data_IF_882552092422
#
_entry.id   IF_882552092422
#
_cell.length_a   1.000
_cell.length_b   1.000
_cell.length_c   1.000
_cell.angle_alpha   90.00
_cell.angle_beta   90.00
_cell.angle_gamma   90.00
#
_symmetry.space_group_name_H-M   'P 1'
#
loop_
_entity.id
_entity.type
_entity.pdbx_description
1 polymer ?
#
# COMPACT_ATOMS: atom_id res chain seq x y z
N UNK A 1 -36.05 -10.66 -48.71
CA UNK A 1 -36.12 -9.40 -49.09
C UNK A 1 -35.67 -8.64 -48.57
N UNK A 2 -34.42 -7.75 -49.50
CA UNK A 2 -33.18 -7.24 -49.06
C UNK A 2 -33.28 -5.73 -48.33
N UNK A 3 -33.92 -5.22 -47.41
CA UNK A 3 -33.62 -3.92 -47.25
C UNK A 3 -32.64 -2.85 -47.88
N UNK A 4 -32.58 -2.64 -48.54
CA UNK A 4 -31.40 -1.08 -49.10
C UNK A 4 -32.15 -0.10 -48.48
N UNK A 5 -31.60 -0.17 -47.22
CA UNK A 5 -31.29 1.15 -46.82
C UNK A 5 -30.11 2.52 -47.51
N UNK A 6 -31.16 3.05 -48.44
CA UNK A 6 -30.68 4.33 -48.89
C UNK A 6 -29.90 5.47 -47.93
N UNK A 7 -28.57 5.53 -47.32
CA UNK A 7 -27.85 6.36 -46.67
C UNK A 7 -27.33 7.34 -47.76
N UNK A 8 -28.60 8.55 -47.89
CA UNK A 8 -28.18 9.54 -48.30
C UNK A 8 -27.59 10.35 -47.53
N UNK A 9 -26.30 11.36 -47.89
CA UNK A 9 -25.49 11.62 -47.04
C UNK A 9 -25.76 13.00 -47.37
N UNK A 10 -26.48 13.76 -45.61
CA UNK A 10 -26.56 15.17 -45.85
C UNK A 10 -26.05 16.59 -45.85
N UNK A 11 -25.89 17.60 -46.39
CA UNK A 11 -25.10 18.27 -45.93
C UNK A 11 -24.43 18.99 -44.77
N UNK A 12 -23.08 19.02 -44.39
CA UNK A 12 -22.82 19.01 -42.92
C UNK A 12 -23.42 20.13 -41.98
N UNK A 13 -24.69 21.41 -42.47
CA UNK A 13 -24.80 22.31 -42.03
C UNK A 13 -26.44 21.89 -41.38
N UNK A 14 -26.87 20.14 -41.95
CA UNK A 14 -28.39 19.94 -41.92
C UNK A 14 -27.91 18.76 -41.05
N UNK A 15 -26.98 18.39 -40.42
CA UNK A 15 -26.58 17.24 -39.90
C UNK A 15 -27.46 17.66 -38.02
N UNK A 16 -28.50 17.39 -37.61
CA UNK A 16 -29.45 17.92 -36.36
C UNK A 16 -28.50 18.09 -35.29
N UNK A 17 -28.87 19.14 -34.31
CA UNK A 17 -28.21 19.02 -33.52
C UNK A 17 -27.42 18.01 -32.24
N UNK A 18 -28.58 16.50 -32.08
CA UNK A 18 -28.23 15.27 -31.36
C UNK A 18 -27.20 14.67 -32.12
N UNK A 19 -26.93 14.78 -33.67
CA UNK A 19 -25.55 14.15 -34.38
C UNK A 19 -24.44 14.38 -34.01
N UNK A 20 -24.34 15.95 -33.40
CA UNK A 20 -22.95 16.48 -32.73
C UNK A 20 -22.74 16.29 -31.38
N UNK A 21 -23.81 14.99 -31.05
CA UNK A 21 -23.19 14.54 -29.14
C UNK A 21 -23.22 13.44 -29.27
N UNK A 22 -22.24 12.63 -28.68
CA UNK A 22 -21.75 11.15 -28.37
C UNK A 22 -22.82 10.17 -29.03
N UNK A 23 -24.16 10.14 -28.02
CA UNK A 23 -25.31 9.27 -28.71
C UNK A 23 -25.85 9.50 -29.81
N UNK A 24 -25.44 10.61 -30.31
CA UNK A 24 -25.99 10.57 -31.94
C UNK A 24 -25.35 10.15 -32.72
N UNK A 25 -24.23 9.92 -32.24
CA UNK A 25 -22.95 9.14 -33.25
C UNK A 25 -23.56 7.29 -33.79
N UNK A 26 -23.18 6.72 -34.63
CA UNK A 26 -23.53 5.27 -34.85
C UNK A 26 -23.25 4.69 -33.82
N UNK A 27 -23.49 3.61 -33.80
CA UNK A 27 -23.37 2.46 -32.51
C UNK A 27 -21.85 2.06 -32.52
N UNK A 28 -21.45 2.20 -33.98
CA UNK A 28 -20.12 1.78 -34.42
C UNK A 28 -18.98 2.61 -33.73
N UNK A 29 -19.43 4.38 -34.36
CA UNK A 29 -18.24 4.78 -33.78
C UNK A 29 -18.30 5.11 -32.45
N UNK A 30 -19.59 4.95 -31.27
CA UNK A 30 -19.69 4.66 -30.23
C UNK A 30 -18.55 3.94 -29.47
N UNK A 31 -18.58 2.42 -29.91
CA UNK A 31 -18.09 1.38 -29.67
C UNK A 31 -16.68 1.75 -29.85
N UNK A 32 -16.22 2.09 -31.05
CA UNK A 32 -14.99 2.86 -31.31
C UNK A 32 -14.19 3.78 -29.83
N UNK A 33 -14.91 4.65 -29.71
CA UNK A 33 -14.69 5.85 -29.08
C UNK A 33 -14.74 5.06 -27.93
N UNK A 34 -15.55 4.14 -26.72
CA UNK A 34 -14.93 3.25 -25.68
C UNK A 34 -14.10 2.62 -25.74
N UNK A 35 -14.15 1.91 -26.87
CA UNK A 35 -12.74 1.23 -26.56
C UNK A 35 -11.47 2.04 -26.53
N UNK A 36 -11.73 3.05 -27.20
CA UNK A 36 -10.40 3.87 -27.07
C UNK A 36 -10.08 4.41 -25.92
N UNK A 37 -11.12 4.78 -24.86
CA UNK A 37 -11.29 5.45 -24.00
C UNK A 37 -11.46 4.77 -22.49
N UNK A 38 -11.50 3.42 -22.72
CA UNK A 38 -11.84 2.39 -21.37
C UNK A 38 -10.87 1.22 -21.92
N UNK A 39 -10.09 0.72 -22.94
CA UNK A 39 -9.11 0.15 -22.98
C UNK A 39 -7.75 0.66 -22.95
N UNK A 40 -7.27 0.13 -21.75
CA UNK A 40 -5.83 0.50 -21.37
C UNK A 40 -5.06 -0.67 -21.31
N UNK A 41 -3.65 -0.13 -21.38
CA UNK A 41 -2.61 -1.83 -20.90
C UNK A 41 -2.59 -2.18 -20.04
N UNK A 42 -2.21 -3.17 -19.19
CA UNK A 42 -2.44 -4.22 -18.27
C UNK A 42 -1.57 -3.13 -16.98
N UNK A 43 -2.36 -3.67 -15.92
CA UNK A 43 -1.45 -2.66 -14.92
C UNK A 43 -0.21 -2.67 -15.02
N UNK A 44 0.30 -3.74 -14.95
CA UNK A 44 2.18 -4.06 -15.13
C UNK A 44 2.70 -3.77 -16.21
N UNK A 45 2.16 -3.21 -17.50
CA UNK A 45 2.82 -2.59 -18.43
C UNK A 45 2.50 -1.01 -18.30
N UNK A 46 2.37 -0.23 -17.99
CA UNK A 46 1.61 1.26 -17.42
C UNK A 46 2.79 1.66 -16.75
N UNK A 47 3.24 2.70 -17.78
CA UNK A 47 4.49 3.91 -17.45
C UNK A 47 3.97 5.01 -16.70
N UNK A 48 4.84 5.73 -15.82
CA UNK A 48 3.94 6.52 -15.34
C UNK A 48 3.87 8.21 -16.22
N UNK A 49 2.78 9.12 -16.44
CA UNK A 49 2.74 9.86 -16.95
C UNK A 49 4.02 11.25 -16.77
N UNK A 50 4.16 11.68 -17.92
CA UNK A 50 4.98 12.48 -18.01
C UNK A 50 5.18 13.91 -16.66
N UNK A 51 4.02 14.24 -16.01
CA UNK A 51 4.06 15.26 -14.90
C UNK A 51 4.28 14.15 -13.53
N UNK A 52 4.42 12.74 -13.88
CA UNK A 52 3.91 12.44 -12.36
C UNK A 52 5.31 12.51 -11.65
N UNK A 53 5.23 12.68 -10.69
CA UNK A 53 6.59 12.54 -9.39
C UNK A 53 7.37 11.59 -9.26
N UNK A 54 7.36 10.43 -9.52
CA UNK A 54 7.48 9.05 -9.66
C UNK A 54 8.66 8.79 -10.47
N UNK A 55 8.21 9.39 -12.00
CA UNK A 55 8.50 9.68 -13.27
C UNK A 55 10.17 10.31 -13.35
N UNK A 56 10.22 11.27 -12.81
CA UNK A 56 11.22 12.41 -12.23
C UNK A 56 12.60 11.59 -11.59
N UNK A 57 13.36 11.04 -12.67
CA UNK A 57 14.88 10.66 -12.37
C UNK A 57 15.35 11.70 -11.68
N UNK A 58 16.12 11.65 -10.37
CA UNK A 58 17.05 12.64 -9.57
C UNK A 58 18.28 12.19 -9.81
N UNK A 59 18.88 11.16 -10.67
CA UNK A 59 19.75 10.92 -10.70
C UNK A 59 19.93 10.29 -12.70
N UNK A 60 21.48 10.20 -13.40
CA UNK A 60 21.32 9.62 -14.32
C UNK A 60 21.02 7.97 -14.45
N UNK A 61 21.21 7.36 -13.14
CA UNK A 61 21.19 5.84 -13.41
C UNK A 61 19.69 5.79 -12.62
N UNK A 62 19.10 6.61 -12.21
CA UNK A 62 17.26 5.95 -11.45
C UNK A 62 16.71 5.19 -12.34
N UNK A 63 16.33 4.01 -11.35
CA UNK A 63 15.23 3.21 -12.01
C UNK A 63 13.67 3.82 -11.70
N UNK A 64 12.91 4.12 -12.86
CA UNK A 64 12.01 4.28 -12.75
C UNK A 64 11.15 3.79 -12.09
N UNK A 65 10.19 3.69 -10.97
CA UNK A 65 9.83 2.63 -10.12
C UNK A 65 8.83 1.77 -10.81
N UNK A 66 7.72 0.87 -10.86
CA UNK A 66 6.91 0.09 -11.77
C UNK A 66 5.59 0.92 -11.22
N UNK A 67 4.69 1.75 -12.51
CA UNK A 67 3.52 2.54 -11.90
C UNK A 67 2.67 1.94 -10.74
N UNK A 68 2.56 0.12 -11.47
CA UNK A 68 1.59 -0.69 -10.83
C UNK A 68 2.27 -0.60 -9.06
N UNK A 69 3.37 -0.41 -8.50
CA UNK A 69 4.06 -0.82 -7.30
C UNK A 69 3.69 0.60 -6.53
N UNK A 70 3.46 1.95 -7.02
CA UNK A 70 3.65 2.64 -6.45
C UNK A 70 2.33 3.65 -6.29
N UNK A 71 0.94 2.48 -6.76
CA UNK A 71 -0.57 2.43 -6.62
C UNK A 71 -0.53 2.40 -4.49
N UNK A 72 -1.01 2.83 -3.43
CA UNK A 72 -2.08 2.26 -2.76
C UNK A 72 -3.56 1.59 -3.17
N UNK A 73 -3.12 0.32 -3.55
CA UNK A 73 -4.54 -0.63 -3.01
C UNK A 73 -5.00 0.10 -1.89
N UNK A 74 -5.90 1.20 -1.90
CA UNK A 74 -7.14 1.83 -0.73
C UNK A 74 -8.32 0.50 -0.79
N UNK A 75 -7.64 -0.85 -0.50
CA UNK A 75 -8.45 -1.84 -0.26
C UNK A 75 -8.37 -2.09 1.42
N UNK A 76 -8.90 -0.92 1.82
CA UNK A 76 -8.56 -0.80 3.33
C UNK A 76 -9.72 -2.31 4.02
N UNK A 77 -8.63 -3.29 4.32
CA UNK A 77 -8.89 -4.45 5.16
C UNK A 77 -9.08 -3.87 6.62
N UNK A 78 -9.15 -2.63 7.40
CA UNK A 78 -8.35 -1.87 8.31
C UNK A 78 -9.17 -0.77 8.47
N UNK A 79 -9.76 0.07 9.33
CA UNK A 79 -10.26 0.61 9.53
C UNK A 79 -9.08 2.35 9.11
N UNK A 80 -9.72 3.22 8.35
CA UNK A 80 -8.36 3.94 8.09
C UNK A 80 -7.89 5.29 9.24
N UNK A 81 -7.63 4.32 10.88
CA UNK A 81 -7.43 4.84 11.73
C UNK A 81 -5.83 4.66 12.30
N UNK A 82 -5.47 3.82 11.53
CA UNK A 82 -4.21 2.82 12.23
C UNK A 82 -3.05 2.91 11.06
N UNK A 83 -3.28 3.91 10.18
CA UNK A 83 -2.05 4.42 9.82
C UNK A 83 -0.67 5.25 10.09
N UNK A 84 0.59 4.89 10.38
CA UNK A 84 1.04 5.34 10.79
C UNK A 84 1.47 6.91 10.45
N UNK A 85 2.23 7.80 10.81
CA UNK A 85 2.18 9.40 10.84
C UNK A 85 3.13 10.15 9.44
N UNK A 86 3.94 8.61 9.04
CA UNK A 86 4.77 8.73 7.80
C UNK A 86 3.57 8.50 6.61
N UNK A 87 2.66 7.86 6.81
CA UNK A 87 1.95 7.55 5.73
C UNK A 87 1.74 8.49 4.84
N UNK A 88 2.15 9.80 4.79
CA UNK A 88 1.66 11.31 3.73
C UNK A 88 2.85 11.51 3.38
N UNK A 89 3.16 12.12 2.26
CA UNK A 89 3.08 12.04 0.72
C UNK A 89 3.35 11.23 -0.11
N UNK A 90 2.99 11.33 -1.61
CA UNK A 90 3.46 10.34 -2.72
C UNK A 90 2.59 9.39 -2.89
N UNK A 91 1.60 9.70 -3.54
CA UNK A 91 0.44 8.60 -3.84
C UNK A 91 0.75 8.82 -5.78
N UNK A 92 1.07 7.53 -6.82
CA UNK A 92 0.96 7.71 -8.38
C UNK A 92 -0.02 7.20 -8.10
N UNK A 93 -0.81 8.25 -9.54
CA UNK A 93 -2.13 7.28 -9.70
C UNK A 93 -1.56 7.47 -11.70
N UNK A 94 -0.79 6.95 -11.95
CA UNK A 94 -0.19 6.45 -13.41
C UNK A 94 -0.93 5.55 -14.04
N UNK A 95 -0.53 4.22 -12.77
CA UNK A 95 -0.99 3.02 -12.68
C UNK A 95 -2.73 3.14 -12.91
N UNK A 96 -3.57 3.91 -12.40
CA UNK A 96 -5.12 3.57 -12.02
C UNK A 96 -5.31 3.51 -13.56
N UNK A 97 -6.76 3.35 -14.03
CA UNK A 97 -7.20 3.23 -15.17
C UNK A 97 -7.97 4.82 -15.28
N UNK A 98 -7.54 5.98 -16.05
CA UNK A 98 -8.15 6.96 -16.27
C UNK A 98 -9.74 6.67 -17.17
N UNK A 99 -10.45 7.90 -17.13
CA UNK A 99 -11.80 7.67 -18.04
C UNK A 99 -13.06 6.97 -17.22
N UNK A 100 -12.68 6.14 -16.10
CA UNK A 100 -13.48 5.53 -15.82
C UNK A 100 -15.52 6.08 -15.37
N UNK A 101 -14.91 7.73 -15.21
CA UNK A 101 -16.26 8.04 -15.36
C UNK A 101 -17.26 7.83 -16.48
N UNK A 102 -16.64 7.61 -17.23
CA UNK A 102 -17.37 7.81 -18.68
C UNK A 102 -18.32 6.56 -18.36
N UNK A 103 -18.02 5.52 -17.30
CA UNK A 103 -19.14 4.40 -17.00
C UNK A 103 -20.45 5.30 -15.99
N UNK A 104 -19.97 5.77 -15.78
CA UNK A 104 -21.08 6.65 -14.56
C UNK A 104 -21.82 7.72 -15.67
N UNK A 105 -21.68 8.15 -16.54
CA UNK A 105 -22.18 9.35 -17.37
C UNK A 105 -23.77 9.24 -17.45
N UNK A 106 -24.07 7.86 -18.10
CA UNK A 106 -25.64 7.88 -18.22
C UNK A 106 -25.98 6.28 -18.29
N UNK A 107 -27.29 6.22 -18.11
CA UNK A 107 -27.61 4.33 -18.29
C UNK A 107 -27.15 3.99 -19.55
N UNK A 108 -27.14 4.74 -21.02
CA UNK A 108 -27.17 4.69 -22.33
C UNK A 108 -25.53 4.10 -22.00
N UNK A 109 -24.89 5.06 -21.90
CA UNK A 109 -23.92 5.10 -22.02
C UNK A 109 -22.97 3.40 -21.26
N UNK A 110 -23.61 3.56 -20.13
CA UNK A 110 -23.04 2.09 -19.06
C UNK A 110 -23.69 1.12 -19.54
N UNK A 111 -23.97 0.58 -20.91
CA UNK A 111 -25.07 -0.13 -21.18
C UNK A 111 -24.51 -0.58 -22.27
N UNK A 112 -23.42 0.40 -23.43
CA UNK A 112 -23.03 0.20 -24.30
C UNK A 112 -21.11 -0.03 -23.74
N UNK A 113 -20.82 0.61 -23.21
CA UNK A 113 -19.49 1.21 -22.54
C UNK A 113 -19.03 -0.01 -21.93
N UNK A 114 -19.79 -0.43 -20.90
CA UNK A 114 -19.17 -1.56 -19.78
C UNK A 114 -18.97 -3.09 -20.37
N UNK A 115 -19.54 -3.74 -21.22
CA UNK A 115 -19.00 -4.45 -21.58
C UNK A 115 -17.81 -3.93 -22.63
N UNK A 116 -17.49 -3.31 -23.36
CA UNK A 116 -16.13 -3.18 -24.05
C UNK A 116 -14.87 -3.24 -22.96
N UNK A 117 -15.23 -2.27 -21.74
CA UNK A 117 -14.70 -2.28 -20.67
C UNK A 117 -14.13 -3.70 -19.84
N UNK A 118 -15.30 -4.53 -19.86
CA UNK A 118 -14.90 -5.94 -19.06
C UNK A 118 -14.46 -7.00 -19.74
N UNK A 119 -14.52 -7.05 -21.30
CA UNK A 119 -14.39 -7.65 -22.10
C UNK A 119 -12.50 -7.77 -22.60
N UNK A 120 -12.66 -6.44 -22.95
CA UNK A 120 -11.22 -6.08 -23.82
C UNK A 120 -10.16 -5.85 -22.89
N UNK A 121 -10.38 -5.62 -21.55
CA UNK A 121 -9.20 -4.98 -20.62
C UNK A 121 -8.65 -6.45 -19.87
N UNK A 122 -7.34 -6.62 -19.77
CA UNK A 122 -6.46 -7.49 -18.84
C UNK A 122 -6.59 -6.88 -17.54
N UNK A 123 -7.47 -7.47 -16.16
CA UNK A 123 -7.40 -7.46 -14.84
C UNK A 123 -6.17 -8.22 -14.45
N UNK A 124 -5.50 -7.30 -13.52
CA UNK A 124 -3.89 -7.52 -12.76
C UNK A 124 -4.46 -7.77 -11.67
N UNK A 125 -4.35 -8.72 -10.63
CA UNK A 125 -4.45 -8.66 -9.44
C UNK A 125 -2.64 -9.27 -8.76
N UNK A 126 -2.34 -8.72 -7.69
CA UNK A 126 -1.24 -8.87 -6.86
C UNK A 126 -1.34 -10.48 -6.55
N UNK A 127 -2.65 -10.54 -5.47
CA UNK A 127 -2.93 -11.25 -4.98
C UNK A 127 -4.30 -12.37 -5.22
N UNK A 128 -4.67 -13.80 -4.76
CA UNK A 128 -5.80 -14.16 -5.17
C UNK A 128 -6.88 -13.79 -4.52
N UNK A 129 -7.07 -12.99 -3.45
CA UNK A 129 -7.47 -11.96 -2.09
C UNK A 129 -8.24 -11.28 -2.95
N UNK A 130 -7.24 -10.29 -3.27
CA UNK A 130 -7.53 -9.12 -4.10
C UNK A 130 -8.83 -9.30 -5.44
N UNK A 131 -8.46 -10.55 -5.86
CA UNK A 131 -9.64 -11.11 -7.48
C UNK A 131 -10.59 -11.05 -6.55
N UNK A 132 -10.70 -12.20 -5.42
CA UNK A 132 -11.96 -12.69 -4.62
C UNK A 132 -12.36 -11.55 -4.26
N UNK A 133 -12.43 -10.32 -3.60
CA UNK A 133 -12.53 -9.70 -3.03
C UNK A 133 -13.15 -8.35 -4.42
N UNK A 134 -12.44 -7.75 -4.74
CA UNK A 134 -12.48 -6.85 -6.43
C UNK A 134 -13.70 -7.53 -7.25
N UNK A 135 -13.50 -9.02 -7.61
CA UNK A 135 -14.85 -9.71 -8.63
C UNK A 135 -15.61 -10.40 -7.34
N UNK A 136 -15.63 -11.19 -6.76
CA UNK A 136 -16.63 -11.70 -6.14
C UNK A 136 -16.93 -10.66 -5.12
N UNK A 137 -16.98 -9.82 -4.49
CA UNK A 137 -17.74 -8.80 -3.41
C UNK A 137 -18.27 -7.76 -4.20
N UNK A 138 -17.06 -6.84 -4.95
CA UNK A 138 -17.50 -5.74 -4.95
C UNK A 138 -17.96 -5.75 -6.80
N UNK A 139 -17.97 -6.24 -7.22
CA UNK A 139 -18.06 -6.77 -8.70
C UNK A 139 -19.62 -6.87 -8.48
N UNK A 140 -20.32 -6.44 -9.51
CA UNK A 140 -21.90 -6.91 -9.69
C UNK A 140 -21.97 -8.27 -10.44
N UNK A 141 -23.14 -9.44 -9.73
CA UNK A 141 -23.05 -10.41 -10.60
C UNK A 141 -22.61 -10.43 -12.02
N UNK A 142 -23.26 -9.91 -12.70
CA UNK A 142 -24.38 -9.78 -14.15
C UNK A 142 -22.74 -9.21 -15.08
N UNK A 143 -21.22 -8.46 -14.32
CA UNK A 143 -20.33 -8.43 -15.04
C UNK A 143 -19.31 -9.42 -15.23
N UNK A 144 -19.61 -10.49 -14.11
CA UNK A 144 -18.71 -11.29 -13.87
C UNK A 144 -18.34 -12.31 -15.15
N UNK A 145 -19.06 -12.89 -15.65
CA UNK A 145 -19.25 -13.28 -17.24
C UNK A 145 -18.52 -12.41 -18.28
N UNK A 146 -18.44 -11.56 -18.15
CA UNK A 146 -18.06 -10.08 -19.02
C UNK A 146 -16.59 -10.58 -19.00
N UNK A 147 -15.36 -10.31 -17.89
CA UNK A 147 -14.32 -10.41 -17.48
C UNK A 147 -13.54 -11.53 -18.36
N UNK A 148 -12.87 -11.49 -19.51
CA UNK A 148 -12.50 -12.12 -20.57
C UNK A 148 -10.68 -12.26 -20.10
N UNK A 149 -9.88 -11.78 -19.18
CA UNK A 149 -8.81 -11.58 -19.44
C UNK A 149 -7.93 -11.81 -17.77
N UNK A 150 -7.58 -12.60 -17.41
CA UNK A 150 -7.30 -12.30 -15.67
C UNK A 150 -6.11 -13.07 -15.68
N UNK A 151 -4.92 -11.99 -14.73
CA UNK A 151 -3.96 -12.73 -14.48
C UNK A 151 -3.77 -12.15 -12.98
N UNK A 152 -2.71 -12.62 -12.61
CA UNK A 152 -2.82 -13.16 -11.00
C UNK A 152 -1.52 -13.22 -10.64
N UNK A 153 -0.56 -12.30 -10.70
CA UNK A 153 0.76 -12.46 -9.96
C UNK A 153 1.16 -11.42 -9.03
N UNK A 154 2.45 -12.68 -8.31
CA UNK A 154 2.81 -11.67 -7.40
C UNK A 154 4.26 -12.35 -7.24
N UNK A 155 5.44 -11.32 -6.78
CA UNK A 155 6.71 -11.51 -6.79
C UNK A 155 6.75 -12.39 -5.72
N UNK A 156 6.16 -11.81 -4.72
CA UNK A 156 6.98 -12.60 -3.34
C UNK A 156 5.90 -13.80 -3.45
N UNK A 157 6.69 -15.37 -2.89
CA UNK A 157 6.20 -16.13 -2.70
C UNK A 157 5.10 -16.25 -1.72
N UNK A 158 4.03 -17.14 -2.39
CA UNK A 158 2.73 -17.18 -1.52
C UNK A 158 3.34 -17.86 -0.34
N UNK A 159 3.00 -17.22 0.71
CA UNK A 159 3.59 -17.82 1.83
C UNK A 159 1.89 -19.11 2.21
N UNK A 160 2.42 -20.02 3.09
CA UNK A 160 1.72 -21.28 3.64
C UNK A 160 0.22 -21.01 3.71
N UNK A 161 -0.78 -21.24 2.83
CA UNK A 161 -2.13 -21.95 2.97
C UNK A 161 -2.69 -20.79 4.10
N UNK A 162 -2.61 -19.54 3.50
CA UNK A 162 -3.54 -18.30 4.63
C UNK A 162 -4.46 -18.55 4.37
N UNK A 163 -5.35 -18.95 5.86
CA UNK A 163 -6.33 -18.75 6.28
C UNK A 163 -7.28 -18.02 6.48
N UNK A 164 -8.23 -17.79 6.09
CA UNK A 164 -8.85 -16.37 6.32
C UNK A 164 -10.02 -16.86 7.24
N UNK A 165 -10.19 -15.77 8.62
CA UNK A 165 -11.56 -16.03 10.07
C UNK A 165 -12.84 -15.40 9.75
N UNK A 166 -12.66 -14.49 8.32
CA UNK A 166 -13.43 -13.42 7.64
C UNK A 166 -13.91 -14.26 6.30
N UNK A 167 -15.52 -14.06 5.39
CA UNK A 167 -15.67 -14.16 4.83
C UNK A 167 -15.71 -13.15 3.68
N UNK A 168 -14.85 -13.22 2.55
CA UNK A 168 -14.36 -12.01 2.20
C UNK A 168 -15.69 -11.48 0.93
N UNK A 169 -16.67 -12.32 0.90
CA UNK A 169 -18.37 -11.84 0.33
C UNK A 169 -19.03 -11.27 1.15
N UNK A 170 -18.98 -11.83 2.62
CA UNK A 170 -20.49 -11.32 3.24
C UNK A 170 -19.66 -10.45 4.83
N UNK A 171 -18.34 -10.63 4.69
CA UNK A 171 -17.83 -9.90 5.84
C UNK A 171 -17.57 -10.71 7.38
N UNK A 172 -18.64 -11.58 6.89
CA UNK A 172 -18.99 -12.61 7.95
C UNK A 172 -17.82 -13.14 8.52
N UNK A 173 -17.67 -13.43 10.34
CA UNK A 173 -16.70 -13.97 10.80
C UNK A 173 -17.27 -15.39 10.80
N UNK A 174 -16.32 -16.56 10.07
CA UNK A 174 -16.15 -17.91 10.24
C UNK A 174 -15.68 -18.58 11.49
N UNK A 175 -16.98 -19.23 12.03
CA UNK A 175 -16.96 -20.01 13.27
C UNK A 175 -16.09 -20.98 13.56
N UNK A 176 -15.53 -21.42 11.87
CA UNK A 176 -14.50 -22.83 12.11
C UNK A 176 -13.44 -22.56 12.51
N UNK A 177 -12.59 -23.29 13.96
CA UNK A 177 -11.53 -22.79 14.21
C UNK A 177 -10.21 -23.18 13.28
N UNK A 178 -9.64 -22.03 12.97
CA UNK A 178 -8.47 -22.16 12.06
C UNK A 178 -9.16 -21.39 10.75
N UNK A 179 -9.93 -20.80 10.40
CA UNK A 179 -10.50 -20.24 9.17
C UNK A 179 -10.66 -21.40 7.95
N UNK A 180 -10.86 -20.35 6.84
CA UNK A 180 -11.35 -21.02 5.60
C UNK A 180 -10.00 -21.20 4.65
N UNK A 181 -9.63 -21.90 4.27
CA UNK A 181 -8.53 -21.75 3.25
C UNK A 181 -8.73 -20.36 1.79
N UNK A 182 -8.14 -19.25 1.57
CA UNK A 182 -8.28 -17.99 1.03
C UNK A 182 -8.77 -18.80 -0.67
N UNK A 183 -8.07 -19.93 -0.89
CA UNK A 183 -8.04 -20.27 -2.63
C UNK A 183 -9.68 -21.02 -2.64
N UNK A 184 -10.33 -21.40 -1.95
CA UNK A 184 -11.72 -21.73 -1.70
C UNK A 184 -12.53 -20.62 -2.54
N UNK A 185 -12.17 -19.35 -2.24
CA UNK A 185 -13.14 -18.04 -2.00
C UNK A 185 -12.94 -17.59 -3.86
N UNK A 186 -11.45 -18.06 -3.80
CA UNK A 186 -10.56 -17.64 -5.40
C UNK A 186 -11.29 -18.43 -6.34
N UNK A 187 -11.31 -19.74 -6.21
CA UNK A 187 -12.35 -20.59 -7.07
C UNK A 187 -13.28 -20.68 -7.13
N UNK A 188 -14.18 -20.05 -6.38
CA UNK A 188 -15.63 -19.64 -6.05
C UNK A 188 -15.91 -18.33 -7.15
N UNK A 189 -14.89 -17.95 -7.25
CA UNK A 189 -15.49 -16.16 -7.87
C UNK A 189 -14.59 -16.82 -9.47
N UNK A 190 -14.19 -17.48 -9.24
CA UNK A 190 -13.38 -17.66 -10.62
C UNK A 190 -14.31 -18.55 -11.70
N UNK A 191 -14.83 -20.04 -10.59
CA UNK A 191 -16.46 -20.01 -11.08
C UNK A 191 -17.25 -19.23 -12.11
N UNK A 192 -17.55 -18.09 -11.14
CA UNK A 192 -18.72 -16.97 -11.91
C UNK A 192 -18.11 -16.54 -13.52
N UNK A 193 -17.00 -16.50 -13.15
CA UNK A 193 -16.88 -15.24 -14.92
C UNK A 193 -16.06 -16.92 -16.11
N UNK A 194 -17.68 -17.24 -16.52
CA UNK A 194 -17.52 -18.14 -17.23
C UNK A 194 -17.26 -17.96 -18.70
N UNK A 195 -17.20 -16.63 -19.13
CA UNK A 195 -16.60 -15.89 -20.05
C UNK A 195 -15.09 -16.20 -20.31
N UNK A 196 -14.40 -16.44 -19.44
CA UNK A 196 -12.82 -15.93 -19.31
C UNK A 196 -12.55 -16.96 -20.54
N UNK A 197 -11.73 -16.13 -20.78
CA UNK A 197 -10.68 -16.63 -22.50
C UNK A 197 -9.10 -17.02 -22.05
N UNK A 198 -8.26 -16.00 -21.27
CA UNK A 198 -7.09 -16.12 -20.62
C UNK A 198 -6.85 -15.82 -19.12
N UNK A 199 -5.97 -16.97 -18.56
CA UNK A 199 -6.08 -17.10 -17.28
C UNK A 199 -4.58 -17.15 -16.93
N UNK A 200 -3.88 -16.22 -16.55
CA UNK A 200 -2.52 -16.35 -16.07
C UNK A 200 -2.41 -16.66 -14.32
N UNK A 201 -1.81 -17.52 -13.68
CA UNK A 201 -1.46 -17.61 -12.66
C UNK A 201 -0.14 -18.10 -12.36
N UNK A 202 0.20 -18.39 -10.73
CA UNK A 202 1.90 -18.80 -10.32
C UNK A 202 2.08 -19.86 -10.47
N UNK A 203 2.89 -21.29 -10.34
CA UNK A 203 2.75 -22.35 -10.44
C UNK A 203 2.17 -22.80 -9.06
N UNK A 204 2.35 -22.00 -7.99
CA UNK A 204 2.26 -22.82 -6.57
C UNK A 204 0.90 -23.24 -6.69
N UNK A 205 -0.21 -21.88 -7.70
CA UNK A 205 -1.86 -22.80 -7.68
C UNK A 205 -1.64 -24.21 -8.34
N UNK A 206 -1.39 -24.58 -8.98
CA UNK A 206 -0.86 -26.12 -9.89
C UNK A 206 -0.79 -26.89 -9.05
N UNK A 207 0.43 -26.53 -7.71
CA UNK A 207 1.05 -27.84 -7.09
C UNK A 207 -0.23 -28.04 -6.20
N UNK A 208 -0.94 -27.22 -5.70
CA UNK A 208 -2.08 -26.86 -4.39
C UNK A 208 -3.51 -27.78 -4.75
N UNK A 209 -4.14 -27.37 -6.22
CA UNK A 209 -4.98 -27.52 -6.61
C UNK A 209 -5.52 -28.19 -7.82
N UNK A 210 -4.47 -29.53 -8.00
CA UNK A 210 -4.57 -30.16 -8.96
C UNK A 210 -6.20 -30.51 -9.48
N UNK A 211 -6.22 -30.86 -8.25
CA UNK A 211 -8.05 -31.29 -8.23
C UNK A 211 -8.86 -29.91 -9.18
N UNK A 212 -9.07 -28.69 -9.01
CA UNK A 212 -9.59 -27.58 -9.08
C UNK A 212 -8.84 -27.65 -11.05
N UNK A 213 -7.90 -27.70 -11.34
CA UNK A 213 -7.20 -27.44 -12.21
C UNK A 213 -8.14 -28.37 -13.36
N UNK A 214 -7.44 -29.68 -13.32
CA UNK A 214 -8.40 -30.63 -14.25
C UNK A 214 -10.02 -30.25 -14.03
N UNK A 215 -10.59 -29.48 -13.34
CA UNK A 215 -11.70 -29.36 -13.50
C UNK A 215 -12.22 -27.82 -14.38
N UNK A 216 -10.70 -27.23 -14.31
CA UNK A 216 -11.12 -26.08 -15.15
C UNK A 216 -11.39 -25.79 -16.28
N UNK A 217 -11.96 -26.73 -17.60
CA UNK A 217 -12.04 -26.84 -18.67
C UNK A 217 -13.87 -26.98 -18.69
N UNK A 218 -13.99 -27.57 -17.54
CA UNK A 218 -15.24 -28.09 -17.19
C UNK A 218 -16.04 -26.67 -16.72
N UNK A 219 -15.39 -25.89 -15.88
CA UNK A 219 -15.91 -25.04 -15.34
C UNK A 219 -15.85 -23.66 -16.22
N UNK A 220 -14.79 -23.45 -16.88
CA UNK A 220 -14.90 -22.25 -17.94
C UNK A 220 -14.19 -22.47 -19.45
N UNK A 221 -15.34 -23.19 -20.40
CA UNK A 221 -15.41 -23.42 -21.60
C UNK A 221 -14.75 -22.29 -22.16
N UNK A 222 -14.81 -21.61 -22.55
CA UNK A 222 -14.36 -20.05 -23.34
C UNK A 222 -13.08 -19.99 -22.91
N UNK A 223 -12.34 -20.55 -21.96
CA UNK A 223 -10.90 -20.52 -21.61
C UNK A 223 -9.83 -21.07 -22.80
N UNK A 224 -9.19 -20.58 -23.46
CA UNK A 224 -8.10 -20.54 -24.63
C UNK A 224 -6.51 -20.80 -24.20
N UNK A 225 -6.37 -20.20 -23.44
CA UNK A 225 -5.12 -19.78 -22.96
C UNK A 225 -4.78 -19.89 -21.33
N UNK A 226 -4.22 -20.93 -21.01
CA UNK A 226 -3.87 -20.67 -19.99
C UNK A 226 -2.21 -20.65 -19.60
N UNK A 227 -1.95 -19.71 -18.67
CA UNK A 227 -0.52 -19.70 -18.67
C UNK A 227 -0.06 -19.29 -17.12
N UNK A 228 1.03 -20.20 -16.75
CA UNK A 228 1.88 -19.81 -15.80
C UNK A 228 2.48 -18.96 -15.87
N UNK A 229 3.29 -18.06 -15.00
CA UNK A 229 3.61 -16.58 -15.01
C UNK A 229 4.72 -16.89 -13.41
N UNK A 230 5.99 -16.44 -14.22
CA UNK A 230 6.98 -16.39 -12.79
C UNK A 230 7.52 -14.29 -13.34
N UNK A 231 7.20 -13.99 -11.73
CA UNK A 231 7.68 -12.61 -11.45
C UNK A 231 8.85 -12.73 -10.71
N UNK A 232 10.35 -12.38 -11.49
CA UNK A 232 11.38 -12.04 -10.57
C UNK A 232 11.65 -10.92 -9.97
N UNK A 233 11.88 -10.48 -8.88
CA UNK A 233 12.39 -9.24 -8.07
C UNK A 233 13.99 -9.04 -7.99
N UNK A 234 14.70 -8.43 -8.74
CA UNK A 234 15.84 -7.81 -8.51
C UNK A 234 16.18 -6.54 -8.02
N UNK A 235 16.94 -6.26 -6.81
CA UNK A 235 17.15 -5.45 -6.04
C UNK A 235 18.58 -4.88 -6.01
N UNK A 236 18.74 -3.38 -6.32
CA UNK A 236 20.05 -3.32 -6.12
C UNK A 236 20.68 -3.41 -4.61
N UNK A 237 21.94 -3.58 -4.43
CA UNK A 237 22.87 -3.80 -3.21
C UNK A 237 22.71 -2.44 -2.56
N UNK A 238 22.70 -1.70 -2.64
CA UNK A 238 22.21 -0.40 -2.06
C UNK A 238 21.19 -0.11 -0.96
N UNK A 239 19.92 -1.24 -1.62
CA UNK A 239 18.88 -1.25 -1.14
C UNK A 239 18.53 -2.24 -0.30
N UNK A 240 19.74 -3.05 0.07
CA UNK A 240 19.51 -4.36 1.13
C UNK A 240 19.36 -4.23 2.78
N UNK A 241 19.47 -2.93 3.07
CA UNK A 241 19.60 -3.25 4.64
C UNK A 241 17.47 -2.49 5.44
N UNK A 242 16.57 -2.23 4.58
CA UNK A 242 15.38 -2.27 4.93
C UNK A 242 15.00 -3.33 5.27
N UNK A 243 14.03 -3.46 6.54
CA UNK A 243 13.67 -5.21 6.93
C UNK A 243 12.53 -4.99 6.02
N UNK A 244 12.59 -6.42 5.39
CA UNK A 244 11.75 -6.98 4.31
C UNK A 244 10.46 -7.58 4.91
N UNK A 245 9.50 -6.48 5.41
CA UNK A 245 8.03 -7.43 5.59
C UNK A 245 7.12 -7.91 4.37
N UNK A 246 7.95 -9.19 3.46
CA UNK A 246 6.76 -9.91 3.24
C UNK A 246 5.47 -9.43 2.16
N UNK A 247 5.45 -8.42 1.86
CA UNK A 247 4.43 -8.01 0.57
C UNK A 247 5.05 -6.69 -0.29
N UNK A 248 4.73 -6.93 -1.73
CA UNK A 248 4.39 -5.63 -2.13
C UNK A 248 4.09 -4.60 -1.70
N UNK A 249 3.15 -4.46 -0.44
CA UNK A 249 2.71 -3.35 0.20
C UNK A 249 3.76 -2.44 1.38
N UNK A 250 4.76 -2.96 1.94
CA UNK A 250 5.49 -2.56 2.91
C UNK A 250 6.70 -2.41 2.75
N UNK A 251 6.48 -1.40 1.15
CA UNK A 251 8.32 -1.25 0.67
C UNK A 251 8.11 0.28 1.33
N UNK A 252 8.65 1.04 2.43
CA UNK A 252 9.38 2.15 3.04
C UNK A 252 9.65 3.40 2.12
N UNK A 253 10.60 2.56 1.71
CA UNK A 253 11.41 3.34 0.62
C UNK A 253 10.59 3.18 -1.00
N UNK A 254 11.02 4.22 -1.80
CA UNK A 254 10.31 4.24 -2.84
C UNK A 254 11.55 3.14 -3.99
N UNK A 255 10.62 2.22 -4.70
CA UNK A 255 11.76 1.06 -5.57
C UNK A 255 12.67 1.48 -6.54
N UNK A 256 12.82 2.90 -6.60
CA UNK A 256 13.87 3.07 -7.72
C UNK A 256 15.28 2.58 -7.60
N UNK A 257 15.32 1.22 -6.76
CA UNK A 257 16.36 0.60 -6.68
C UNK A 257 15.89 -1.03 -7.07
N UNK A 258 14.67 -1.77 -7.48
CA UNK A 258 13.84 -2.82 -7.78
C UNK A 258 13.83 -2.34 -9.29
N UNK A 259 14.09 -3.53 -9.96
CA UNK A 259 13.67 -3.77 -11.39
C UNK A 259 12.53 -5.31 -11.63
N UNK A 260 12.01 -5.46 -11.91
CA UNK A 260 10.61 -6.93 -12.12
C UNK A 260 10.73 -7.42 -13.53
N UNK A 261 11.22 -8.76 -13.52
CA UNK A 261 11.26 -9.49 -14.83
C UNK A 261 10.10 -10.18 -14.75
N UNK A 262 8.86 -10.33 -15.65
CA UNK A 262 8.12 -11.31 -16.13
C UNK A 262 8.19 -11.95 -16.98
N UNK A 263 7.82 -13.46 -17.26
CA UNK A 263 7.96 -14.49 -17.82
C UNK A 263 6.43 -15.25 -17.65
N UNK A 264 6.07 -16.39 -18.89
CA UNK A 264 5.04 -16.92 -19.41
C UNK A 264 5.40 -18.05 -19.65
N UNK A 265 4.96 -19.02 -19.45
CA UNK A 265 4.84 -20.43 -20.50
C UNK A 265 3.44 -20.71 -20.63
N UNK A 266 3.13 -20.62 -21.86
CA UNK A 266 1.85 -21.69 -21.98
C UNK A 266 1.48 -22.59 -21.74
N UNK A 267 0.48 -23.55 -21.50
CA UNK A 267 0.39 -24.75 -20.68
C UNK A 267 -0.99 -25.11 -21.66
N UNK A 268 -0.92 -26.43 -21.79
CA UNK A 268 -2.00 -27.28 -22.32
C UNK A 268 -2.95 -27.83 -21.37
N UNK A 269 -3.86 -27.13 -20.77
CA UNK A 269 -4.58 -27.36 -19.79
C UNK A 269 -5.47 -28.33 -19.90
N UNK A 270 -5.61 -28.54 -21.29
CA UNK A 270 -7.06 -30.04 -21.83
C UNK A 270 -6.27 -30.96 -21.99
N UNK A 271 -5.12 -31.55 -21.91
CA UNK A 271 -4.66 -32.92 -22.11
C UNK A 271 -5.19 -33.23 -20.97
N UNK A 272 -5.45 -34.83 -21.57
CA UNK A 272 -5.98 -36.18 -21.26
C UNK A 272 -4.83 -36.48 -19.84
N UNK A 273 -5.40 -36.41 -18.57
CA UNK A 273 -4.11 -36.24 -17.42
C UNK A 273 -3.73 -35.32 -16.71
N UNK A 274 -3.88 -34.09 -17.49
CA UNK A 274 -3.44 -32.80 -16.23
C UNK A 274 -3.76 -32.85 -14.96
N UNK A 275 -4.29 -33.27 -14.20
CA UNK A 275 -4.17 -33.65 -12.53
C UNK A 275 -2.72 -34.76 -12.41
N UNK A 276 -2.93 -35.64 -13.34
CA UNK A 276 -1.47 -36.23 -13.04
C UNK A 276 -0.34 -35.66 -13.13
N UNK A 277 -0.01 -34.98 -14.50
CA UNK A 277 0.31 -33.55 -14.90
C UNK A 277 1.35 -32.69 -14.28
N UNK A 278 -0.11 -32.30 -13.10
CA UNK A 278 -0.01 -31.20 -12.42
C UNK A 278 1.78 -30.82 -11.48
N UNK A 279 2.02 -31.93 -11.13
CA UNK A 279 3.41 -31.96 -10.38
C UNK A 279 4.21 -32.06 -10.71
N UNK A 280 4.46 -32.73 -11.69
CA UNK A 280 5.60 -32.46 -13.38
C UNK A 280 5.68 -31.59 -13.47
N UNK A 281 4.68 -30.77 -13.78
CA UNK A 281 4.61 -29.48 -14.67
C UNK A 281 4.82 -28.46 -13.69
N UNK A 282 4.34 -28.25 -11.88
CA UNK A 282 5.49 -27.19 -11.57
C UNK A 282 6.45 -27.44 -10.90
N UNK A 283 7.18 -28.80 -11.23
CA UNK A 283 8.51 -29.41 -10.85
C UNK A 283 9.30 -28.88 -12.42
N UNK A 284 8.88 -28.95 -13.46
CA UNK A 284 9.54 -28.40 -14.30
C UNK A 284 9.48 -27.14 -14.99
N UNK A 285 8.24 -26.12 -14.26
CA UNK A 285 8.33 -25.19 -14.47
C UNK A 285 9.37 -24.11 -13.34
N UNK A 286 9.39 -24.57 -12.14
CA UNK A 286 9.93 -23.95 -11.24
C UNK A 286 11.72 -24.12 -11.22
N UNK A 287 11.97 -25.73 -11.82
CA UNK A 287 13.18 -26.08 -11.84
C UNK A 287 13.91 -25.90 -12.89
N UNK A 288 13.13 -26.17 -14.46
CA UNK A 288 13.63 -25.23 -15.42
C UNK A 288 13.66 -24.45 -15.97
N UNK A 289 12.00 -24.12 -16.16
CA UNK A 289 11.41 -22.78 -16.96
C UNK A 289 12.19 -21.72 -16.14
N UNK A 290 11.77 -21.21 -14.54
CA UNK A 290 11.94 -20.32 -13.86
C UNK A 290 13.63 -20.40 -13.44
N UNK A 291 14.38 -20.85 -13.59
CA UNK A 291 15.92 -21.07 -13.20
C UNK A 291 16.28 -20.43 -14.43
N UNK A 292 16.25 -21.38 -16.19
CA UNK A 292 16.76 -20.64 -16.76
C UNK A 292 16.14 -18.77 -17.34
N UNK A 293 15.20 -18.91 -16.62
CA UNK A 293 14.46 -17.69 -17.18
C UNK A 293 15.00 -16.41 -15.85
N UNK A 294 15.88 -16.30 -14.69
CA UNK A 294 16.39 -15.50 -14.09
C UNK A 294 17.87 -15.74 -14.20
N UNK A 295 18.57 -17.08 -14.58
CA UNK A 295 19.68 -17.16 -15.35
C UNK A 295 20.34 -16.05 -16.38
N UNK A 296 18.98 -16.10 -17.40
CA UNK A 296 19.21 -15.56 -18.49
C UNK A 296 18.63 -13.75 -18.08
N UNK A 297 18.00 -13.35 -17.47
CA UNK A 297 17.85 -12.39 -16.59
C UNK A 297 18.88 -11.29 -15.98
N UNK A 298 19.46 -12.45 -15.00
CA UNK A 298 20.44 -11.60 -14.02
C UNK A 298 21.85 -11.81 -14.99
N UNK A 299 22.56 -12.58 -16.03
CA UNK A 299 23.23 -12.46 -17.10
C UNK A 299 23.11 -11.46 -18.52
N UNK A 300 22.65 -11.59 -18.84
CA UNK A 300 22.35 -11.33 -19.91
C UNK A 300 21.31 -9.63 -20.01
N UNK A 301 20.65 -9.66 -18.87
CA UNK A 301 19.89 -7.90 -18.94
C UNK A 301 20.38 -7.43 -17.92
N UNK A 302 21.31 -7.36 -16.59
CA UNK A 302 21.39 -6.98 -15.14
C UNK A 302 22.94 -7.04 -15.18
N UNK A 303 24.05 -7.95 -15.75
CA UNK A 303 24.83 -7.72 -15.93
C UNK A 303 25.54 -8.31 -14.69
N UNK A 304 25.26 -9.63 -14.42
CA UNK A 304 25.43 -10.23 -12.61
C UNK A 304 26.33 -11.01 -13.18
N UNK A 305 27.90 -11.44 -12.67
CA UNK A 305 28.36 -12.80 -13.53
C UNK A 305 27.58 -13.68 -11.79
N UNK A 306 27.25 -14.91 -12.56
CA UNK A 306 26.74 -15.81 -11.98
C UNK A 306 27.70 -16.51 -10.49
N UNK A 307 29.31 -16.42 -10.67
CA UNK A 307 30.52 -17.30 -10.36
C UNK A 307 30.59 -16.50 -9.13
N UNK A 308 30.54 -15.72 -9.45
CA UNK A 308 31.16 -14.17 -8.00
C UNK A 308 29.80 -13.62 -7.12
N UNK A 309 28.85 -13.14 -8.17
CA UNK A 309 27.97 -12.15 -7.38
C UNK A 309 26.30 -12.37 -7.72
N UNK A 310 25.94 -13.80 -7.42
CA UNK A 310 24.49 -14.60 -7.36
C UNK A 310 23.51 -13.40 -7.15
N UNK A 311 24.10 -12.59 -5.88
CA UNK A 311 22.80 -12.28 -5.14
C UNK A 311 23.08 -10.53 -5.65
N UNK A 312 24.25 -9.95 -6.26
CA UNK A 312 23.96 -9.02 -6.22
C UNK A 312 23.83 -8.42 -7.52
N UNK A 313 22.88 -7.61 -7.56
CA UNK A 313 22.39 -6.90 -8.74
C UNK A 313 22.66 -5.24 -8.93
N UNK A 314 23.61 -4.23 -9.69
CA UNK A 314 24.05 -2.90 -9.76
C UNK A 314 23.26 -2.90 -10.99
N UNK A 315 21.66 -2.14 -10.20
CA UNK A 315 21.15 -1.60 -11.55
C UNK A 315 21.64 0.12 -11.51
N UNK A 316 22.23 0.79 -10.72
CA UNK A 316 23.05 2.40 -10.77
C UNK A 316 24.15 2.72 -11.28
N UNK A 317 25.01 1.12 -11.23
CA UNK A 317 26.13 1.66 -12.07
C UNK A 317 26.94 1.30 -13.50
N UNK A 318 25.36 0.77 -14.62
CA UNK A 318 25.21 1.03 -15.69
C UNK A 318 25.18 0.02 -16.31
N UNK A 319 25.77 -1.13 -15.60
CA UNK A 319 25.87 -2.25 -15.95
C UNK A 319 25.16 -3.34 -16.80
N UNK A 320 24.01 -3.09 -16.91
CA UNK A 320 22.89 -3.16 -17.04
C UNK A 320 23.04 -3.27 -19.24
N UNK A 321 22.14 -3.93 -19.67
CA UNK A 321 22.39 -4.63 -20.53
C UNK A 321 21.95 -3.43 -21.92
N UNK A 322 23.08 -3.10 -22.96
CA UNK A 322 22.63 -2.37 -23.83
C UNK A 322 21.29 -2.10 -24.16
N UNK A 323 20.88 -1.19 -23.97
CA UNK A 323 19.15 -1.26 -24.72
C UNK A 323 18.12 -1.70 -23.53
N UNK A 324 18.34 -1.86 -22.27
CA UNK A 324 17.14 -1.85 -21.63
C UNK A 324 16.76 -1.12 -21.00
N UNK A 325 15.37 -0.25 -21.88
CA UNK A 325 14.98 0.89 -21.25
C UNK A 325 13.93 1.14 -21.18
N UNK A 326 12.96 2.33 -21.35
CA UNK A 326 11.63 2.32 -21.19
C UNK A 326 11.14 2.16 -23.10
N UNK A 327 11.96 2.27 -23.68
CA UNK A 327 11.55 1.91 -25.09
C UNK A 327 11.19 0.63 -25.32
N UNK A 328 12.14 -0.12 -24.81
CA UNK A 328 11.88 -1.68 -25.28
C UNK A 328 12.51 -2.46 -23.52
N UNK A 329 10.80 -2.85 -23.26
CA UNK A 329 10.79 -3.15 -21.91
C UNK A 329 10.56 -4.93 -22.40
N UNK A 330 10.47 -5.54 -23.41
CA UNK A 330 10.10 -6.75 -24.11
C UNK A 330 11.23 -7.64 -25.38
N UNK A 331 11.35 -8.43 -24.54
CA UNK A 331 12.30 -9.94 -25.04
C UNK A 331 12.00 -10.93 -25.35
N UNK A 332 11.96 -11.21 -27.10
CA UNK A 332 11.61 -12.98 -26.97
C UNK A 332 12.98 -13.44 -27.05
N UNK A 333 13.45 -14.66 -25.70
CA UNK A 333 14.24 -15.59 -25.23
C UNK A 333 14.17 -17.14 -25.79
N UNK A 334 14.97 -17.37 -26.36
CA UNK A 334 14.97 -19.07 -26.56
C UNK A 334 16.08 -19.78 -25.05
N UNK A 335 14.78 -20.44 -24.57
CA UNK A 335 15.70 -20.91 -23.39
C UNK A 335 16.41 -22.28 -23.32
N UNK A 336 17.26 -22.72 -22.65
CA UNK A 336 18.27 -23.89 -22.78
C UNK A 336 17.19 -25.16 -23.42
N UNK A 337 16.14 -24.85 -23.04
CA UNK A 337 15.50 -26.00 -23.61
C UNK A 337 14.71 -26.03 -24.90
N UNK A 338 15.35 -25.06 -25.51
CA UNK A 338 14.62 -24.54 -27.28
C UNK A 338 13.10 -23.98 -26.96
N UNK A 339 12.74 -23.88 -25.64
CA UNK A 339 11.23 -23.10 -25.63
C UNK A 339 11.43 -21.70 -25.49
N UNK A 340 10.73 -20.69 -26.91
CA UNK A 340 10.69 -19.62 -26.62
C UNK A 340 10.05 -18.78 -25.84
N UNK A 341 9.79 -18.29 -24.95
CA UNK A 341 9.39 -17.11 -23.95
C UNK A 341 9.33 -16.20 -23.96
N UNK A 342 8.62 -14.49 -23.27
CA UNK A 342 8.71 -13.72 -23.54
C UNK A 342 9.29 -13.07 -21.98
N UNK A 343 10.23 -12.38 -22.05
CA UNK A 343 10.72 -11.80 -20.90
C UNK A 343 10.05 -9.97 -21.07
N UNK A 344 9.22 -9.77 -19.77
CA UNK A 344 8.63 -8.04 -19.52
C UNK A 344 9.44 -7.58 -18.85
N UNK A 345 10.21 -6.59 -18.75
CA UNK A 345 10.64 -5.79 -17.58
C UNK A 345 9.46 -5.03 -17.49
N UNK A 346 9.31 -4.34 -16.33
CA UNK A 346 9.08 -3.46 -15.41
C UNK A 346 10.07 -2.80 -14.33
N UNK A 347 9.74 -1.73 -13.92
CA UNK A 347 10.63 -0.52 -14.03
C UNK A 347 11.97 -0.46 -14.13
N UNK A 348 12.19 -0.26 -15.54
CA UNK A 348 13.36 0.38 -15.89
C UNK A 348 14.27 1.71 -16.24
N UNK A 349 15.25 1.56 -16.53
CA UNK A 349 15.76 2.53 -16.86
C UNK A 349 15.42 3.46 -17.91
N UNK A 350 15.37 4.72 -17.61
CA UNK A 350 14.53 5.80 -18.65
C UNK A 350 15.88 5.75 -20.23
N UNK A 351 15.02 5.73 -21.06
CA UNK A 351 16.12 6.09 -21.96
C UNK A 351 16.88 7.10 -22.45
N UNK A 352 17.86 7.72 -22.87
CA UNK A 352 18.30 8.91 -22.94
C UNK A 352 17.20 9.95 -23.73
N UNK A 353 16.74 9.45 -24.88
CA UNK A 353 15.71 9.81 -25.49
C UNK A 353 14.78 10.40 -24.72
N UNK A 354 13.90 10.24 -23.95
CA UNK A 354 13.05 9.84 -22.71
C UNK A 354 13.56 10.95 -21.74
N UNK A 355 14.58 11.03 -21.49
CA UNK A 355 15.15 11.72 -20.44
C UNK A 355 15.23 13.00 -20.79
N UNK A 356 15.64 13.51 -21.78
CA UNK A 356 16.33 14.99 -22.96
C UNK A 356 14.47 15.29 -23.32
N UNK A 357 13.39 14.49 -23.99
CA UNK A 357 12.21 14.57 -24.23
C UNK A 357 11.51 15.36 -22.72
N UNK A 358 11.46 14.40 -21.73
CA UNK A 358 10.90 15.06 -20.41
C UNK A 358 11.77 16.22 -20.16
N UNK A 359 12.74 16.56 -19.49
CA UNK A 359 13.68 17.86 -19.29
C UNK A 359 12.95 18.74 -20.65
N UNK A 360 13.19 18.48 -21.66
CA UNK A 360 12.61 19.92 -22.65
C UNK A 360 11.40 20.06 -21.95
N UNK A 361 10.35 18.88 -21.92
CA UNK A 361 8.58 19.50 -21.45
C UNK A 361 8.58 20.12 -19.87
N UNK A 362 9.33 19.77 -18.73
CA UNK A 362 9.96 20.89 -17.67
C UNK A 362 10.35 21.93 -18.15
N UNK A 363 11.12 21.98 -18.80
CA UNK A 363 11.55 23.19 -19.24
C UNK A 363 10.34 24.45 -20.03
N UNK A 364 9.81 23.83 -20.75
CA UNK A 364 8.59 24.64 -21.62
C UNK A 364 7.77 24.72 -20.34
N UNK A 365 7.26 23.96 -19.80
CA UNK A 365 6.16 23.92 -18.51
C UNK A 365 6.91 25.35 -17.80
N UNK A 366 7.84 25.37 -17.47
CA UNK A 366 8.45 26.01 -15.93
C UNK A 366 8.25 27.65 -16.46
N UNK A 367 8.54 27.97 -18.41
CA UNK A 367 8.89 28.94 -18.91
C UNK A 367 7.33 29.55 -18.52
N UNK A 368 6.17 28.96 -19.23
CA UNK A 368 5.04 28.73 -19.11
C UNK A 368 3.93 29.69 -18.20
N UNK A 369 4.66 28.87 -17.04
CA UNK A 369 4.28 29.52 -15.58
C UNK A 369 5.01 30.89 -15.33
N UNK A 370 6.31 30.87 -15.50
CA UNK A 370 6.81 32.12 -15.13
C UNK A 370 6.40 33.28 -15.79
N UNK A 371 6.01 33.12 -17.58
CA UNK A 371 5.74 33.87 -18.35
C UNK A 371 4.16 34.15 -17.83
N UNK A 372 2.99 33.38 -17.01
CA UNK A 372 2.15 33.69 -16.11
C UNK A 372 1.94 34.43 -15.01
N UNK A 373 3.64 34.79 -14.88
CA UNK A 373 3.65 35.15 -13.30
C UNK A 373 3.20 33.96 -12.28
N UNK A 374 3.80 32.86 -12.16
CA UNK A 374 3.40 31.74 -11.31
C UNK A 374 4.45 31.30 -10.97
N UNK A 375 4.55 30.67 -9.41
CA UNK A 375 5.51 29.91 -9.34
C UNK A 375 5.98 28.54 -10.07
N UNK A 376 7.10 28.27 -10.49
CA UNK A 376 6.85 26.82 -10.54
C UNK A 376 6.91 25.71 -9.41
N UNK A 377 6.39 24.43 -10.14
CA UNK A 377 5.95 23.62 -8.98
C UNK A 377 7.71 23.39 -8.00
N UNK A 378 8.69 23.35 -8.74
CA UNK A 378 9.90 23.25 -7.81
C UNK A 378 9.81 24.83 -6.72
N UNK A 379 9.59 25.98 -7.35
CA UNK A 379 9.88 27.09 -6.17
C UNK A 379 8.53 26.84 -5.16
N UNK A 380 7.14 26.40 -5.89
CA UNK A 380 6.06 26.12 -4.64
C UNK A 380 6.90 24.87 -3.50
N UNK A 381 7.32 24.05 -4.14
CA UNK A 381 7.31 23.34 -3.23
C UNK A 381 8.50 23.61 -2.07
N UNK A 382 9.86 24.39 -2.41
CA UNK A 382 10.45 25.13 -1.69
C UNK A 382 9.67 26.03 -0.33
N UNK A 383 8.72 26.62 -1.50
CA UNK A 383 8.06 27.88 -0.20
C UNK A 383 7.31 26.61 0.89
N UNK A 384 6.67 25.69 0.31
CA UNK A 384 5.61 24.60 1.27
C UNK A 384 6.68 23.79 2.45
N UNK A 385 8.12 23.49 1.91
CA UNK A 385 8.72 23.34 2.99
C UNK A 385 9.37 24.10 3.85
N UNK A 386 9.47 25.36 3.92
CA UNK A 386 10.08 26.55 4.68
C UNK A 386 8.50 27.01 5.58
N UNK A 387 7.58 26.51 5.44
CA UNK A 387 6.41 26.83 5.46
C UNK A 387 6.11 25.59 6.78
N UNK A 388 6.47 24.57 6.60
CA UNK A 388 6.49 23.49 7.48
C UNK A 388 7.75 23.44 8.16
N UNK A 389 8.69 23.73 7.79
CA UNK A 389 10.16 24.18 8.82
C UNK A 389 9.14 25.35 9.75
N UNK A 390 8.92 26.64 9.64
CA UNK A 390 8.77 27.31 10.31
C UNK A 390 7.41 26.63 11.46
N UNK A 391 6.36 26.17 11.00
CA UNK A 391 5.77 25.22 12.10
C UNK A 391 6.07 24.42 12.72
N UNK A 392 7.18 23.22 12.15
CA UNK A 392 7.34 22.41 12.86
C UNK A 392 8.66 23.41 13.88
N UNK A 393 9.55 24.08 13.44
CA UNK A 393 9.93 24.85 14.76
C UNK A 393 9.04 25.42 15.51
N UNK A 394 7.94 26.55 15.37
CA UNK A 394 7.01 27.27 16.35
C UNK A 394 6.32 25.95 17.47
N UNK A 395 6.40 24.82 16.77
CA UNK A 395 5.55 23.66 17.50
C UNK A 395 6.84 23.25 18.50
N UNK A 396 7.98 23.05 17.83
CA UNK A 396 9.53 22.96 18.86
C UNK A 396 9.62 23.75 19.80
N UNK A 397 9.42 24.90 20.01
CA UNK A 397 9.38 26.04 20.85
C UNK A 397 8.28 26.30 21.83
N UNK A 398 6.74 26.15 21.30
CA UNK A 398 6.08 26.17 22.09
C UNK A 398 5.76 24.69 23.22
N UNK A 399 6.47 23.70 22.79
CA UNK A 399 6.40 22.36 23.75
C UNK A 399 7.52 22.12 24.48
N UNK A 400 8.69 23.30 24.58
CA UNK A 400 9.66 24.17 25.02
C UNK A 400 9.29 24.96 26.14
N UNK A 401 8.87 25.75 26.14
CA UNK A 401 7.60 26.61 26.83
C UNK A 401 6.81 25.89 27.42
N UNK A 402 6.27 24.79 26.82
CA UNK A 402 5.27 23.98 27.89
C UNK A 402 6.23 23.26 28.84
N UNK A 403 7.36 22.51 28.67
CA UNK A 403 8.01 21.79 29.39
C UNK A 403 8.81 22.83 30.61
N UNK A 404 9.15 24.04 30.28
CA UNK A 404 9.78 25.11 30.96
C UNK A 404 8.31 25.87 32.37
N UNK A 405 7.63 25.91 31.75
CA UNK A 405 6.35 25.88 32.55
C UNK A 405 5.91 24.99 33.36
N UNK A 406 6.27 23.65 33.04
CA UNK A 406 5.76 22.63 34.05
C UNK A 406 6.32 22.30 34.70
N UNK A 407 8.17 22.85 34.64
CA UNK A 407 9.11 22.68 35.84
C UNK A 407 8.97 23.74 36.74
N UNK A 408 8.40 24.95 36.34
CA UNK A 408 8.33 26.42 37.10
C UNK A 408 7.43 25.66 37.80
N UNK A 409 6.16 25.13 37.59
CA UNK A 409 5.23 24.79 38.21
C UNK A 409 5.64 23.57 39.56
N UNK A 410 6.18 22.46 39.40
CA UNK A 410 6.65 21.49 39.66
C UNK A 410 7.70 22.04 41.05
N UNK A 411 8.63 22.93 41.06
CA UNK A 411 9.82 23.55 41.30
C UNK A 411 9.01 24.59 42.29
N UNK A 412 7.88 25.06 42.10
CA UNK A 412 6.60 25.56 42.89
C UNK A 412 5.94 25.01 43.79
N UNK A 413 5.63 24.02 43.55
CA UNK A 413 4.94 22.88 44.36
C UNK A 413 5.98 22.52 45.10
N UNK A 414 7.17 22.25 44.76
CA UNK A 414 8.15 21.28 45.90
C UNK A 414 8.59 22.46 47.07
N UNK A 415 8.91 23.91 46.57
CA UNK A 415 9.02 24.77 47.66
C UNK A 415 7.81 25.12 48.14
N UNK A 416 6.28 24.81 48.00
CA UNK A 416 5.28 25.15 48.96
C UNK A 416 5.25 23.66 50.07
N UNK A 417 5.72 22.62 49.71
CA UNK A 417 5.32 21.12 50.26
C UNK A 417 6.86 21.09 50.86
N UNK A 418 7.89 21.60 50.76
CA UNK A 418 8.97 21.85 51.76
C UNK A 418 8.53 22.82 52.75
N UNK A 419 7.80 24.03 52.74
CA UNK A 419 7.85 25.10 53.77
C UNK A 419 6.30 24.07 54.50
N UNK A 420 5.60 23.62 54.00
CA UNK A 420 4.60 23.03 54.95
C UNK A 420 5.14 21.82 55.99
N UNK A 421 6.18 21.33 55.52
CA UNK A 421 7.10 19.54 56.11
C UNK A 421 7.93 20.66 57.14
N UNK A 422 8.34 22.11 57.02
CA UNK A 422 9.07 23.09 58.18
C UNK A 422 8.17 23.21 58.86
N UNK A 423 7.03 24.01 58.51
CA UNK A 423 5.85 24.48 59.30
C UNK A 423 5.41 22.93 60.33
N UNK A 424 5.18 21.81 59.74
CA UNK A 424 4.59 20.67 60.22
C UNK A 424 5.70 20.29 61.89
N UNK A 425 7.00 20.30 61.07
CA UNK A 425 8.00 20.37 62.01
C UNK A 425 7.82 21.27 63.10
N UNK A 426 7.83 22.55 62.77
CA UNK A 426 8.00 23.42 64.22
C UNK A 426 6.45 23.36 64.84
N UNK A 427 5.40 22.98 64.39
CA UNK A 427 3.73 22.50 64.95
C UNK A 427 4.40 21.22 66.37
N UNK A 428 5.25 19.95 65.72
CA UNK A 428 5.63 19.79 66.11
C UNK A 428 6.44 19.87 67.32
N UNK A 429 7.60 20.38 67.22
CA UNK A 429 8.46 21.28 68.34
C UNK A 429 8.17 21.50 69.09
N UNK A 430 6.68 23.31 68.92
CA UNK A 430 5.66 23.65 69.90
C UNK A 430 5.20 22.60 70.54
N UNK A 431 4.45 21.27 70.15
CA UNK A 431 3.74 20.35 70.90
C UNK A 431 4.66 19.79 71.77
N UNK A 432 5.33 19.30 71.68
CA UNK A 432 6.48 18.66 72.39
C UNK A 432 7.11 19.79 73.31
N UNK A 433 7.29 20.65 73.40
CA UNK A 433 7.06 21.90 74.39
C UNK A 433 6.70 22.07 75.26
N UNK A 434 5.24 22.18 74.75
CA UNK A 434 4.34 22.50 75.40
C UNK A 434 4.05 21.52 76.30
N UNK A 435 3.63 20.38 75.70
CA UNK A 435 3.88 18.63 77.00
C UNK A 435 5.01 18.61 77.50
N UNK A 436 6.18 18.97 77.55
CA UNK A 436 7.16 19.11 78.38
C UNK A 436 6.54 20.24 79.67
N UNK A 437 6.17 21.33 79.13
CA UNK A 437 5.54 22.51 80.36
C UNK A 437 4.73 22.17 81.28
N UNK A 438 3.31 21.33 80.76
CA UNK A 438 2.22 20.69 81.15
C UNK A 438 3.05 20.00 81.98
N UNK A 439 3.93 18.69 82.15
CA UNK A 439 4.56 17.80 82.63
C UNK A 439 5.49 18.41 83.61
N UNK A 440 6.33 19.51 83.59
CA UNK A 440 6.62 20.33 84.95
C UNK A 440 5.36 20.92 85.78
N UNK A 441 4.59 21.52 85.08
CA UNK A 441 3.62 22.10 85.71
C UNK A 441 2.32 21.43 86.47
N UNK A 442 2.51 19.76 86.02
CA UNK A 442 1.45 18.79 86.52
C UNK A 442 2.66 18.28 88.15
N UNK A 443 4.34 17.88 87.96
CA UNK A 443 5.40 18.17 89.09
C UNK A 443 4.90 18.96 90.29
N UNK A 444 4.79 20.26 89.40
CA UNK A 444 5.03 21.50 90.73
C UNK A 444 3.50 21.23 91.27
N UNK A 445 2.40 21.49 90.57
CA UNK A 445 0.67 20.99 91.37
C UNK A 445 1.00 20.02 92.47
N UNK A 446 1.83 18.75 91.59
CA UNK A 446 1.93 17.46 92.70
C UNK A 446 2.58 18.37 93.79
N UNK A 447 3.86 19.00 94.05
CA UNK A 447 4.88 19.25 95.20
C UNK A 447 3.49 20.45 96.00
N UNK A 448 2.78 21.01 95.58
CA UNK A 448 1.82 22.17 95.82
C UNK A 448 1.09 21.29 96.67
N UNK A 449 0.40 20.29 96.09
CA UNK A 449 -0.65 19.20 96.60
C UNK A 449 0.17 18.81 98.01
N UNK A 450 1.20 18.45 98.18
CA UNK A 450 1.65 17.76 99.16
C UNK A 450 2.05 18.96 100.37
N UNK A 451 2.11 20.15 99.87
CA UNK A 451 2.40 21.08 100.44
C UNK A 451 1.10 22.20 101.70
N UNK A 452 -0.09 21.48 100.53
CA UNK A 452 -1.40 21.92 101.29
C UNK A 452 -2.21 20.73 101.84
N UNK A 453 -1.64 19.98 102.01
CA UNK A 453 -2.19 19.15 103.19
C UNK A 453 -1.71 19.36 104.31
N UNK A 454 -0.09 20.05 104.28
CA UNK A 454 0.30 19.70 105.64
C UNK A 454 0.20 21.07 106.51
N UNK A 455 -0.91 22.23 105.43
CA UNK A 455 -1.22 23.25 106.35
C UNK A 455 -2.89 23.43 106.67
N UNK A 456 -3.88 22.43 106.37
CA UNK A 456 -4.76 22.35 106.74
C UNK A 456 -4.79 21.98 108.35
N UNK A 457 -3.86 20.95 108.49
CA UNK A 457 -3.71 19.82 109.87
C UNK A 457 -3.01 20.96 110.54
N UNK A 458 -2.28 22.35 110.42
CA UNK A 458 -2.13 23.32 111.22
C UNK A 458 -2.71 24.50 111.50
N UNK A 459 -3.79 24.57 110.98
CA UNK A 459 -4.70 25.63 111.60
C UNK A 459 -6.21 25.68 112.32
N UNK A 460 -6.56 24.27 112.26
CA UNK A 460 -7.64 23.47 113.28
C UNK A 460 -7.23 23.82 114.75
N UNK A 461 -5.88 23.36 115.17
CA UNK A 461 -5.16 23.57 116.63
C UNK A 461 -5.52 24.96 117.21
N UNK A 462 -5.63 26.39 116.36
CA UNK A 462 -5.36 27.74 117.05
C UNK A 462 -6.44 28.48 116.58
N UNK A 463 -7.71 27.66 117.16
CA UNK A 463 -9.09 28.72 116.85
C UNK A 463 -9.69 28.51 118.54
N UNK A 464 -9.18 28.01 119.66
CA UNK A 464 -10.26 27.09 120.77
C UNK A 464 -9.28 28.11 121.66
N UNK A 465 -8.97 29.67 122.14
CA UNK A 465 -8.70 30.64 123.01
C UNK A 465 -8.62 32.34 122.61
N UNK A 466 -10.18 32.50 122.46
CA UNK A 466 -10.32 33.79 122.88
C UNK A 466 -11.86 34.28 121.91
N UNK A 467 -12.84 34.28 122.36
CA UNK A 467 -13.28 34.37 123.57
C UNK A 467 -14.16 33.29 124.59
#
# INVERSE_FOLDING_TARGET
>A
MASLTLTIPLPAHQHPASSKRLLGLPLELRNLIYHHALVTPPKHSRTHHDDCHFRHNHTRTSVEPAACHVLDLSVNLIPAHELYPWDEPLQCRCAKRTTLNLLLACRQVHREAAPIFWTANTFVFEHPDEFALCAGARLRAAYRPLLRHIYIASADPWDTDPRTSRNLFTGARIKKKGGIPRWLQFWGVLKQCRGLRTLAVRPEVVRKHAADMASLGKWLPELRRFELTWVGKYNDEAGIWERRYGSFRACTAIQRETVFARAAQVVDFRAVDFSKGCKDLYRSFTTNFCVYVDSIVRERFLGCDLEEDWNWVELHTGKLAAGLDDTKTSYRMELPTGEKTQITFMAVPQSHKTRVRLRKARLAKDAELRAKGKLTLAEERVLKEIKERRVANKNREADQEILEREQILCERKRRTEEMREEERREREVRRADLERAVETAREERRVERKRVVKRRSVAEEMGELAL
#
